data_IF_844477418232
#
_entry.id   IF_844477418232
#
_cell.length_a   1.000
_cell.length_b   1.000
_cell.length_c   1.000
_cell.angle_alpha   90.00
_cell.angle_beta   90.00
_cell.angle_gamma   90.00
#
_symmetry.space_group_name_H-M   'P 1'
#
loop_
_entity.id
_entity.type
_entity.pdbx_description
1 polymer ?
#
# COMPACT_ATOMS: atom_id res chain seq x y z
N UNK A 1 1.94 -15.09 18.83
CA UNK A 1 2.84 -13.49 18.84
C UNK A 1 2.82 -14.10 16.63
N UNK A 2 2.22 -13.03 15.64
CA UNK A 2 1.96 -13.30 14.76
C UNK A 2 3.00 -12.05 13.70
N UNK A 3 3.41 -12.08 12.59
CA UNK A 3 4.47 -11.17 11.60
C UNK A 3 3.22 -10.94 10.78
N UNK A 4 2.60 -9.29 10.50
CA UNK A 4 1.81 -9.40 9.59
C UNK A 4 2.18 -7.59 9.11
N UNK A 5 2.24 -7.95 7.58
CA UNK A 5 2.71 -6.95 6.75
C UNK A 5 1.66 -6.28 6.01
N UNK A 6 1.44 -5.01 6.05
CA UNK A 6 0.56 -4.42 5.25
C UNK A 6 1.00 -3.65 4.10
N UNK A 7 0.44 -3.67 2.79
CA UNK A 7 0.97 -2.43 1.98
C UNK A 7 0.14 -1.22 2.39
N UNK A 8 0.47 -0.19 1.84
CA UNK A 8 0.48 1.47 2.15
C UNK A 8 -0.67 1.68 1.66
N UNK A 9 -0.70 2.36 -0.23
CA UNK A 9 -1.22 3.10 -0.90
C UNK A 9 -2.39 1.59 -1.06
N UNK A 10 -3.49 2.10 -1.26
CA UNK A 10 -4.74 1.14 -1.46
C UNK A 10 -5.35 0.49 -0.57
N UNK A 11 -4.40 0.54 1.19
CA UNK A 11 -4.74 -0.75 2.10
C UNK A 11 -4.64 0.41 3.22
N UNK A 12 -3.59 0.32 3.62
CA UNK A 12 -3.57 1.62 4.68
C UNK A 12 -4.22 3.10 4.50
N UNK A 13 -3.90 3.86 3.31
CA UNK A 13 -4.33 5.40 3.10
C UNK A 13 -4.82 5.21 1.10
N UNK A 14 -5.63 6.24 1.21
CA UNK A 14 -5.93 6.36 -0.30
C UNK A 14 -4.75 7.78 -1.01
N UNK A 15 -4.05 7.43 -1.91
CA UNK A 15 -3.01 8.73 -2.50
C UNK A 15 -3.64 8.84 -3.74
N UNK A 16 -4.84 8.55 -4.23
CA UNK A 16 -5.31 9.26 -5.24
C UNK A 16 -5.48 10.51 -5.82
N UNK A 17 -5.74 11.32 -4.42
CA UNK A 17 -5.70 12.85 -4.84
C UNK A 17 -4.24 13.47 -4.70
N UNK A 18 -3.39 13.43 -3.84
CA UNK A 18 -1.87 13.66 -4.26
C UNK A 18 -1.48 13.13 -5.46
N UNK A 19 -1.85 11.70 -6.53
CA UNK A 19 -1.16 10.83 -7.37
C UNK A 19 -1.58 12.02 -8.66
N UNK A 20 -3.06 12.11 -8.74
CA UNK A 20 -3.94 12.94 -9.71
C UNK A 20 -3.57 13.96 -9.89
N UNK A 21 -3.24 15.14 -8.47
CA UNK A 21 -2.68 16.43 -8.67
C UNK A 21 -1.13 16.69 -9.31
N UNK A 22 -0.62 15.96 -9.03
CA UNK A 22 0.93 15.49 -9.60
C UNK A 22 0.70 15.53 -11.37
N UNK A 23 0.10 14.55 -11.02
CA UNK A 23 0.16 14.15 -12.55
C UNK A 23 -0.39 15.10 -13.33
N UNK A 24 -1.12 15.92 -12.72
CA UNK A 24 -2.26 17.10 -13.83
C UNK A 24 -1.30 18.31 -13.55
N UNK A 25 -0.14 18.62 -12.58
CA UNK A 25 0.71 19.14 -12.45
C UNK A 25 1.74 19.57 -14.00
N UNK A 26 2.30 17.95 -14.45
CA UNK A 26 3.15 17.50 -15.07
C UNK A 26 2.45 17.76 -16.18
N UNK A 27 1.34 17.48 -16.67
CA UNK A 27 0.37 17.71 -17.65
C UNK A 27 0.32 19.57 -18.25
N UNK A 28 0.38 19.74 -17.30
CA UNK A 28 -0.13 21.22 -17.25
C UNK A 28 1.46 21.71 -18.01
N UNK A 29 2.51 21.53 -17.17
CA UNK A 29 3.78 22.04 -17.13
C UNK A 29 4.39 22.07 -18.19
N UNK A 30 4.02 20.55 -18.82
CA UNK A 30 4.91 19.94 -20.64
C UNK A 30 3.87 20.10 -21.26
N UNK A 31 2.60 20.51 -21.55
CA UNK A 31 1.55 20.69 -22.35
C UNK A 31 1.22 19.81 -23.10
N UNK A 32 1.11 18.60 -21.94
CA UNK A 32 0.62 17.03 -22.54
C UNK A 32 -1.24 16.93 -21.63
N UNK A 33 -1.41 15.95 -22.84
CA UNK A 33 -3.29 15.88 -22.53
C UNK A 33 -3.12 15.28 -21.06
N UNK A 34 -4.01 16.06 -20.01
CA UNK A 34 -4.24 14.98 -18.90
C UNK A 34 -5.00 14.20 -19.03
N UNK A 35 -4.50 12.57 -18.45
CA UNK A 35 -5.51 11.22 -18.68
C UNK A 35 -6.63 11.44 -17.63
N UNK A 36 -7.67 10.52 -17.95
CA UNK A 36 -8.98 10.70 -17.13
C UNK A 36 -8.43 10.31 -15.01
N UNK A 37 -9.46 10.30 -14.91
CA UNK A 37 -9.53 9.69 -13.12
C UNK A 37 -8.93 8.49 -13.25
N UNK A 38 -10.16 7.61 -13.68
CA UNK A 38 -10.35 6.27 -13.75
C UNK A 38 -9.13 5.73 -14.59
N UNK A 39 -8.24 6.20 -15.40
CA UNK A 39 -6.67 5.87 -16.06
C UNK A 39 -5.81 5.73 -14.16
N UNK A 40 -6.02 6.93 -13.91
CA UNK A 40 -4.91 7.06 -12.60
C UNK A 40 -5.44 6.13 -11.36
N UNK A 41 -6.71 6.32 -11.61
CA UNK A 41 -6.59 5.36 -10.29
C UNK A 41 -5.70 3.40 -11.03
N UNK A 42 -5.80 3.20 -11.67
CA UNK A 42 -5.58 2.00 -12.39
C UNK A 42 -3.55 2.08 -11.63
N UNK A 43 -2.63 3.47 -12.13
CA UNK A 43 -1.68 3.71 -12.29
C UNK A 43 -1.23 3.40 -10.70
N UNK A 44 -2.40 3.37 -9.33
CA UNK A 44 -1.63 3.17 -8.19
C UNK A 44 -1.29 1.95 -8.03
N UNK A 45 -0.34 1.73 -7.40
CA UNK A 45 0.50 0.77 -6.76
C UNK A 45 1.51 0.10 -7.93
N UNK A 46 1.68 0.92 -8.81
CA UNK A 46 2.36 0.47 -9.97
C UNK A 46 3.69 1.38 -10.59
N UNK A 47 4.76 1.01 -11.02
CA UNK A 47 5.51 2.19 -11.13
C UNK A 47 4.96 3.34 -12.29
N UNK A 48 5.36 4.41 -11.34
CA UNK A 48 5.01 6.06 -12.35
C UNK A 48 5.61 6.39 -13.77
N UNK A 49 6.88 5.34 -13.73
CA UNK A 49 7.29 5.81 -15.38
C UNK A 49 6.52 4.98 -16.01
N UNK A 50 6.51 3.92 -16.23
CA UNK A 50 5.32 2.75 -17.14
C UNK A 50 4.21 3.53 -17.10
N UNK A 51 3.94 3.65 -15.61
CA UNK A 51 2.48 5.20 -15.73
C UNK A 51 2.25 5.72 -16.81
N UNK A 52 3.23 7.13 -16.31
CA UNK A 52 3.11 7.93 -17.30
C UNK A 52 3.62 8.23 -19.23
N UNK A 53 4.46 6.67 -19.06
CA UNK A 53 4.22 6.58 -20.34
C UNK A 53 3.20 5.99 -21.29
N UNK A 54 2.26 5.84 -20.63
CA UNK A 54 0.94 5.89 -20.97
C UNK A 54 0.32 7.19 -21.53
N UNK A 55 0.69 8.20 -21.53
CA UNK A 55 0.34 9.30 -21.94
C UNK A 55 0.54 9.75 -23.07
N UNK A 56 -0.15 10.67 -24.15
CA UNK A 56 0.48 10.96 -25.36
C UNK A 56 1.39 12.17 -25.25
N UNK A 57 2.68 11.65 -26.22
CA UNK A 57 3.26 12.58 -26.32
C UNK A 57 4.48 12.45 -25.28
N UNK A 58 4.47 11.36 -24.74
CA UNK A 58 5.65 11.11 -23.70
C UNK A 58 6.06 9.35 -24.17
N UNK A 59 6.47 9.51 -25.37
CA UNK A 59 7.12 8.00 -26.42
C UNK A 59 8.63 8.41 -26.75
N UNK A 60 9.28 9.62 -26.75
CA UNK A 60 10.40 9.68 -26.41
C UNK A 60 10.99 9.99 -24.72
N UNK A 61 12.09 8.90 -24.65
CA UNK A 61 12.51 8.38 -23.56
C UNK A 61 13.31 9.56 -22.69
N UNK A 62 13.69 10.32 -23.61
CA UNK A 62 14.52 11.76 -22.39
C UNK A 62 12.73 12.89 -22.35
N UNK A 63 11.53 12.83 -22.81
CA UNK A 63 10.90 13.17 -22.21
C UNK A 63 9.71 12.98 -21.34
N UNK A 64 9.65 11.58 -21.30
CA UNK A 64 9.23 10.78 -19.96
C UNK A 64 9.86 10.83 -18.89
N UNK A 65 11.70 10.61 -18.84
CA UNK A 65 12.29 11.15 -17.71
C UNK A 65 12.18 12.41 -17.02
N UNK A 66 12.21 13.33 -18.43
CA UNK A 66 11.80 15.19 -17.52
C UNK A 66 10.27 14.53 -17.22
N UNK A 67 9.59 14.03 -17.50
CA UNK A 67 8.06 13.83 -16.88
C UNK A 67 8.18 13.03 -15.45
N UNK A 68 8.87 12.17 -15.48
CA UNK A 68 8.90 11.17 -14.38
C UNK A 68 9.81 12.58 -12.96
N UNK A 69 10.84 13.28 -13.84
CA UNK A 69 11.49 13.79 -12.47
C UNK A 69 10.50 15.40 -12.17
N UNK A 70 9.70 15.71 -13.02
CA UNK A 70 9.09 16.86 -12.18
C UNK A 70 7.71 16.00 -11.26
N UNK A 71 7.17 14.94 -11.87
CA UNK A 71 6.46 14.15 -11.00
C UNK A 71 7.02 14.15 -9.46
N UNK A 72 7.79 13.34 -9.52
CA UNK A 72 8.96 13.45 -8.45
C UNK A 72 8.99 14.35 -7.40
N UNK A 73 9.31 15.41 -8.29
CA UNK A 73 9.29 16.73 -7.42
C UNK A 73 8.20 17.41 -7.07
N UNK A 74 6.53 17.25 -7.86
CA UNK A 74 5.50 17.83 -7.43
C UNK A 74 5.24 16.94 -6.55
N UNK A 75 5.14 15.74 -6.37
CA UNK A 75 4.80 14.49 -5.05
C UNK A 75 5.81 14.74 -4.42
N UNK A 76 7.05 15.21 -4.08
CA UNK A 76 7.97 15.61 -2.85
C UNK A 76 7.39 16.94 -2.04
N UNK A 77 6.70 17.80 -3.12
CA UNK A 77 6.39 19.33 -2.55
C UNK A 77 4.99 19.44 -1.81
N UNK A 78 3.51 18.48 -2.32
CA UNK A 78 2.45 18.70 -2.18
C UNK A 78 2.35 17.07 -1.92
N UNK A 79 2.07 16.24 -3.29
CA UNK A 79 1.61 15.29 -3.38
C UNK A 79 1.36 13.82 -2.22
N UNK A 80 2.65 14.06 -1.34
CA UNK A 80 3.18 13.00 -0.21
C UNK A 80 2.12 13.67 0.61
N UNK A 81 1.50 14.82 1.04
CA UNK A 81 0.78 15.29 2.21
C UNK A 81 -0.89 15.00 1.79
N UNK A 82 -1.39 14.92 0.04
CA UNK A 82 -2.47 15.15 -0.01
C UNK A 82 -3.19 13.20 -0.11
N UNK A 83 -2.74 12.28 1.14
CA UNK A 83 -3.49 11.13 1.41
C UNK A 83 -4.65 11.50 2.57
N UNK A 84 -5.42 10.57 2.20
CA UNK A 84 -6.29 10.33 3.55
C UNK A 84 -6.03 8.78 3.89
N UNK A 85 -6.32 8.39 5.32
CA UNK A 85 -6.25 7.36 5.93
C UNK A 85 -7.73 6.71 5.81
N UNK A 86 -7.79 5.20 5.63
CA UNK A 86 -8.82 4.25 5.56
C UNK A 86 -9.69 4.45 6.72
N UNK A 87 -11.00 4.34 7.30
CA UNK A 87 -11.66 4.14 8.38
C UNK A 87 -11.47 2.93 8.84
N UNK A 88 -11.17 3.13 10.03
CA UNK A 88 -11.20 2.08 11.11
C UNK A 88 -9.62 1.55 11.10
N UNK A 89 -9.03 1.93 10.19
CA UNK A 89 -7.14 1.67 9.69
C UNK A 89 -6.66 1.74 11.00
N UNK A 90 -6.91 2.89 12.29
CA UNK A 90 -6.19 3.00 13.38
C UNK A 90 -6.77 1.96 14.52
N UNK A 91 -8.24 1.34 14.34
CA UNK A 91 -8.56 0.75 15.56
C UNK A 91 -7.89 -0.66 15.72
N UNK A 92 -7.78 -0.70 14.09
CA UNK A 92 -7.71 -2.53 13.94
C UNK A 92 -6.07 -2.24 14.18
N UNK A 93 -4.96 -1.44 13.87
CA UNK A 93 -3.68 -1.66 14.26
C UNK A 93 -3.33 -1.41 15.41
N UNK A 94 -3.90 -0.43 16.31
CA UNK A 94 -4.05 -0.35 17.79
C UNK A 94 -4.64 -1.84 18.78
N UNK A 95 -5.37 -2.51 17.88
CA UNK A 95 -5.62 -3.52 18.18
C UNK A 95 -4.62 -4.89 18.47
N UNK A 96 -4.04 -4.69 16.92
CA UNK A 96 -3.06 -5.93 16.50
C UNK A 96 -1.86 -5.78 17.77
N UNK A 97 -1.18 -4.55 17.65
CA UNK A 97 -0.51 -3.92 18.82
C UNK A 97 -0.30 -4.33 20.41
N UNK A 98 -1.57 -4.32 20.98
CA UNK A 98 -1.95 -4.74 22.28
C UNK A 98 -1.52 -6.18 22.59
N UNK A 99 -2.41 -6.76 21.18
CA UNK A 99 -2.12 -8.67 21.38
C UNK A 99 -0.43 -8.89 20.73
N UNK A 100 0.51 -7.81 20.70
CA UNK A 100 1.73 -8.07 20.71
C UNK A 100 2.25 -8.92 19.68
N UNK A 101 1.22 -8.27 18.53
CA UNK A 101 1.94 -8.46 17.13
C UNK A 101 2.86 -7.77 16.63
N UNK A 102 3.78 -7.96 15.76
CA UNK A 102 4.69 -7.49 15.05
C UNK A 102 3.94 -7.09 13.88
N UNK A 103 3.75 -5.58 13.50
CA UNK A 103 3.41 -5.27 12.07
C UNK A 103 4.53 -4.57 11.78
N UNK A 104 4.27 -4.62 10.10
CA UNK A 104 4.87 -3.76 9.10
C UNK A 104 4.56 -3.37 7.94
N UNK A 105 4.40 -1.78 7.48
CA UNK A 105 4.98 -1.52 6.15
C UNK A 105 5.17 -2.02 5.19
N UNK A 106 5.13 -2.40 4.05
CA UNK A 106 5.54 -3.45 3.27
C UNK A 106 5.10 -2.72 2.19
N UNK A 107 5.75 -1.63 0.80
CA UNK A 107 5.15 -1.72 0.08
C UNK A 107 6.04 -1.05 -1.22
N UNK A 108 5.62 -1.45 -2.75
CA UNK A 108 6.56 -0.84 -3.77
C UNK A 108 6.51 1.02 -3.84
N UNK A 109 5.90 1.47 -3.54
CA UNK A 109 6.40 2.95 -2.85
C UNK A 109 7.78 3.08 -2.32
N UNK A 110 8.51 4.37 -3.01
CA UNK A 110 10.22 4.26 -2.66
C UNK A 110 10.09 4.48 -1.33
N UNK A 111 10.73 3.99 -0.35
CA UNK A 111 10.98 4.30 1.49
C UNK A 111 10.74 5.65 2.03
N UNK A 112 11.59 6.60 0.94
CA UNK A 112 11.35 7.90 1.58
C UNK A 112 10.20 8.64 1.55
N UNK A 113 9.57 7.94 0.91
CA UNK A 113 7.65 8.76 0.36
C UNK A 113 7.12 7.88 1.25
N UNK A 114 7.03 6.30 1.98
CA UNK A 114 6.65 5.39 2.78
C UNK A 114 6.39 6.21 3.64
N UNK A 115 8.00 6.20 4.30
CA UNK A 115 8.37 6.83 5.50
C UNK A 115 7.81 8.47 6.10
N UNK A 116 7.64 8.92 4.69
CA UNK A 116 7.30 10.64 5.47
C UNK A 116 5.26 10.39 5.61
N UNK A 117 4.78 9.22 4.16
CA UNK A 117 3.53 9.48 5.08
C UNK A 117 3.22 8.49 6.46
N UNK A 118 3.98 7.80 6.45
CA UNK A 118 3.54 7.13 7.70
C UNK A 118 3.79 8.23 8.84
N UNK A 119 4.95 9.05 8.87
CA UNK A 119 5.10 9.94 9.73
C UNK A 119 3.97 11.02 9.95
N UNK A 120 2.89 11.68 8.54
CA UNK A 120 2.31 11.83 8.51
C UNK A 120 1.26 11.84 9.58
N UNK A 121 0.87 10.31 9.17
CA UNK A 121 -0.49 9.56 10.05
C UNK A 121 0.09 9.00 11.68
N UNK A 122 1.20 9.65 11.92
CA UNK A 122 1.79 8.83 12.99
C UNK A 122 1.80 7.52 12.87
N UNK A 123 1.58 6.75 11.93
CA UNK A 123 1.62 5.08 11.57
C UNK A 123 3.15 4.83 12.33
N UNK A 124 4.31 5.64 11.94
CA UNK A 124 5.53 5.53 12.58
C UNK A 124 5.57 5.29 13.45
N UNK A 125 4.44 5.70 14.48
CA UNK A 125 4.23 5.15 16.53
C UNK A 125 3.69 3.70 16.67
N UNK A 126 3.17 3.09 15.15
CA UNK A 126 2.17 2.14 15.79
C UNK A 126 3.02 0.69 14.92
N UNK A 127 3.45 1.07 14.03
CA UNK A 127 4.18 0.05 13.05
C UNK A 127 5.72 -0.39 13.60
N UNK A 128 6.16 -1.38 14.10
CA UNK A 128 8.05 -1.75 13.79
C UNK A 128 8.32 -1.29 12.91
N UNK A 129 8.13 -1.19 11.80
CA UNK A 129 8.96 -0.46 10.97
C UNK A 129 8.54 -0.54 9.32
N UNK A 130 8.74 0.22 8.99
CA UNK A 130 8.14 0.59 7.13
C UNK A 130 9.04 0.60 6.54
N UNK A 131 9.28 -0.34 5.35
CA UNK A 131 9.81 -0.92 4.27
C UNK A 131 9.25 -0.42 3.10
N UNK A 132 10.02 0.34 2.39
CA UNK A 132 9.64 0.28 0.67
C UNK A 132 10.62 0.10 -0.25
N UNK A 133 10.17 0.31 -1.55
CA UNK A 133 11.57 0.32 -2.72
C UNK A 133 12.74 1.16 -2.61
N UNK A 134 13.56 1.06 -3.43
CA UNK A 134 14.91 1.82 -3.39
C UNK A 134 14.25 2.86 -4.37
N UNK A 135 14.94 3.65 -3.86
CA UNK A 135 15.06 4.96 -4.99
C UNK A 135 15.70 5.16 -6.51
N UNK A 136 16.72 3.76 -6.60
CA UNK A 136 17.59 4.03 -7.40
C UNK A 136 16.95 2.68 -8.62
N UNK A 137 16.73 3.82 -9.57
CA UNK A 137 16.54 2.88 -10.81
C UNK A 137 14.77 2.20 -11.13
N UNK A 138 14.89 1.25 -11.77
CA UNK A 138 13.44 0.64 -12.06
C UNK A 138 12.23 0.24 -10.99
N UNK A 139 11.40 0.63 -11.50
CA UNK A 139 10.50 0.46 -10.33
C UNK A 139 10.93 -0.99 -9.61
N UNK A 140 10.74 -1.28 -8.72
CA UNK A 140 10.90 -2.39 -7.76
C UNK A 140 9.48 -3.20 -7.24
N UNK A 141 9.04 -4.70 -7.68
CA UNK A 141 7.85 -4.81 -7.14
C UNK A 141 7.90 -5.39 -5.73
N UNK A 142 6.87 -5.33 -5.11
CA UNK A 142 7.01 -5.45 -3.31
C UNK A 142 7.78 -6.99 -3.23
N UNK A 143 7.91 -8.01 -4.13
CA UNK A 143 8.60 -9.40 -4.23
C UNK A 143 9.53 -9.22 -3.58
N UNK A 144 10.66 -8.21 -4.32
CA UNK A 144 11.88 -7.92 -4.11
C UNK A 144 12.37 -6.99 -2.69
N UNK A 145 11.27 -5.92 -2.17
CA UNK A 145 11.17 -5.82 -0.42
C UNK A 145 11.25 -6.82 0.24
N UNK A 146 10.36 -7.65 0.01
CA UNK A 146 10.00 -9.04 0.96
C UNK A 146 11.13 -10.00 0.61
N UNK A 147 11.62 -9.81 -0.42
CA UNK A 147 13.11 -10.95 0.03
C UNK A 147 13.87 -10.73 0.66
N UNK A 148 14.40 -9.30 0.54
CA UNK A 148 15.41 -8.56 1.53
C UNK A 148 14.70 -8.88 3.22
N UNK A 149 13.42 -8.99 3.56
CA UNK A 149 12.78 -8.92 4.67
C UNK A 149 12.89 -9.91 5.13
N UNK A 150 13.01 -10.96 4.36
CA UNK A 150 12.78 -12.40 4.57
C UNK A 150 14.16 -13.50 4.96
N UNK A 151 15.32 -12.95 4.03
CA UNK A 151 16.70 -12.73 4.06
C UNK A 151 17.38 -12.59 5.76
N UNK A 152 16.81 -11.03 6.34
CA UNK A 152 17.04 -10.61 7.44
C UNK A 152 16.44 -11.30 8.59
N UNK A 153 15.45 -11.96 8.30
CA UNK A 153 14.89 -13.04 9.11
C UNK A 153 13.56 -12.35 9.89
N UNK A 154 13.11 -10.65 9.38
CA UNK A 154 12.10 -9.79 9.89
C UNK A 154 10.89 -10.53 9.48
N UNK A 155 10.65 -11.45 8.20
CA UNK A 155 9.73 -11.77 8.10
C UNK A 155 9.91 -13.25 7.62
N UNK A 156 9.11 -14.24 7.96
CA UNK A 156 9.07 -15.69 8.03
C UNK A 156 7.41 -16.67 7.82
N UNK A 157 7.76 -17.25 7.15
CA UNK A 157 6.25 -18.29 6.51
C UNK A 157 5.47 -18.45 7.46
N UNK A 158 4.27 -18.31 6.93
CA UNK A 158 2.55 -18.28 8.27
C UNK A 158 2.36 -17.14 9.02
N UNK A 159 3.06 -15.79 8.43
CA UNK A 159 2.74 -14.33 8.98
C UNK A 159 1.52 -13.79 7.62
N UNK A 160 1.23 -12.80 7.76
CA UNK A 160 -0.06 -12.31 6.70
C UNK A 160 0.31 -11.12 6.22
N UNK A 161 -0.01 -11.37 4.94
CA UNK A 161 0.62 -9.54 4.10
C UNK A 161 -1.07 -9.62 3.37
N UNK A 162 -1.43 -8.34 3.92
CA UNK A 162 -2.53 -7.43 3.42
C UNK A 162 -2.39 -6.39 2.27
N UNK A 163 -2.94 -6.51 0.92
CA UNK A 163 -2.58 -5.72 0.38
C UNK A 163 -3.86 -5.96 -0.73
N UNK A 164 -4.03 -4.17 -1.85
CA UNK A 164 -5.46 -3.75 -2.51
C UNK A 164 -4.92 -4.64 -3.88
N UNK A 165 -4.02 -4.94 -4.45
CA UNK A 165 -3.07 -5.43 -5.72
C UNK A 165 -2.60 -7.04 -5.39
N UNK A 166 -2.16 -7.49 -7.00
CA UNK A 166 -1.52 -8.69 -6.87
C UNK A 166 -0.42 -9.12 -6.75
N UNK A 167 0.52 -7.90 -6.49
CA UNK A 167 1.78 -7.68 -6.36
C UNK A 167 2.02 -8.29 -5.09
N UNK A 168 1.12 -8.03 -4.12
CA UNK A 168 0.81 -8.20 -2.61
C UNK A 168 0.62 -9.78 -2.36
N UNK A 169 -0.36 -10.05 -2.99
CA UNK A 169 -0.68 -11.49 -3.08
C UNK A 169 0.16 -12.25 -3.81
N UNK A 170 1.35 -12.31 -4.83
CA UNK A 170 2.51 -12.55 -5.32
C UNK A 170 4.02 -12.27 -4.35
N UNK A 171 3.61 -11.32 -3.44
CA UNK A 171 4.72 -11.38 -2.49
C UNK A 171 4.32 -12.31 -1.10
N UNK A 172 3.17 -12.41 -0.80
CA UNK A 172 2.58 -13.55 0.49
C UNK A 172 3.05 -15.14 -0.26
N UNK A 173 2.37 -15.00 -1.37
CA UNK A 173 2.73 -16.21 -1.98
C UNK A 173 4.31 -16.99 -1.78
N UNK A 174 5.13 -16.17 -2.62
CA UNK A 174 6.84 -16.29 -2.63
C UNK A 174 7.53 -16.56 -2.13
N UNK A 175 6.82 -16.15 -0.51
CA UNK A 175 7.28 -16.17 1.15
C UNK A 175 6.61 -16.91 2.02
N UNK A 176 5.40 -17.54 1.73
CA UNK A 176 4.89 -18.19 2.39
C UNK A 176 4.06 -17.65 3.82
N UNK A 177 3.61 -16.55 2.79
CA UNK A 177 2.85 -15.91 4.02
C UNK A 177 1.06 -15.91 3.48
N UNK A 178 0.02 -16.08 4.45
CA UNK A 178 -1.07 -15.70 3.95
C UNK A 178 -1.60 -14.13 3.55
N UNK A 179 -2.00 -14.44 2.19
CA UNK A 179 -2.36 -12.94 0.93
C UNK A 179 -3.73 -12.92 1.78
N UNK A 180 -3.47 -11.69 2.22
CA UNK A 180 -5.13 -11.52 2.49
C UNK A 180 -5.73 -10.15 1.29
N UNK A 181 -6.64 -9.79 0.35
CA UNK A 181 -6.94 -9.20 -0.79
C UNK A 181 -8.04 -8.28 0.04
N UNK A 182 -7.72 -7.06 -0.24
CA UNK A 182 -8.74 -5.84 0.09
C UNK A 182 -9.25 -5.44 -0.80
N UNK A 183 -10.59 -5.21 -1.17
CA UNK A 183 -11.20 -4.20 -2.50
C UNK A 183 -11.64 -2.80 -2.51
N UNK A 184 -11.67 -2.20 -1.18
CA UNK A 184 -11.57 -0.96 -1.26
C UNK A 184 -10.47 -0.07 -1.70
N UNK A 185 -9.56 -0.65 -2.04
CA UNK A 185 -8.34 -0.27 -2.33
C UNK A 185 -8.47 -0.32 -4.13
N UNK A 186 -7.57 -0.56 -4.84
CA UNK A 186 -7.18 0.17 -6.15
C UNK A 186 -7.40 -1.61 -7.24
N UNK A 187 -7.28 -2.60 -6.62
CA UNK A 187 -7.00 -4.33 -7.33
C UNK A 187 -8.73 -4.65 -8.08
N UNK A 188 -8.53 -5.43 -8.93
CA UNK A 188 -9.95 -5.71 -8.86
C UNK A 188 -9.98 -7.77 -8.10
N UNK A 189 -11.13 -7.86 -7.95
CA UNK A 189 -11.22 -9.41 -7.53
C UNK A 189 -10.60 -10.62 -7.99
N UNK A 190 -10.63 -10.40 -9.50
CA UNK A 190 -10.38 -10.78 -10.26
C UNK A 190 -8.99 -11.00 -10.50
N UNK A 191 -8.00 -9.72 -10.28
CA UNK A 191 -6.39 -9.72 -9.72
C UNK A 191 -5.89 -10.28 -8.75
N UNK A 192 -6.44 -10.17 -7.48
CA UNK A 192 -6.70 -10.65 -6.29
C UNK A 192 -7.06 -12.27 -6.26
N UNK A 193 -7.84 -12.74 -6.84
CA UNK A 193 -8.50 -14.25 -7.12
C UNK A 193 -7.02 -14.83 -7.68
N UNK A 194 -6.33 -14.39 -8.83
CA UNK A 194 -5.43 -15.19 -9.93
C UNK A 194 -4.04 -15.06 -9.27
N UNK A 195 -3.90 -14.20 -8.44
CA UNK A 195 -2.44 -14.15 -8.23
C UNK A 195 -2.40 -14.76 -6.51
N UNK A 196 -3.32 -15.35 -5.71
CA UNK A 196 -3.34 -16.44 -5.00
C UNK A 196 -3.61 -15.84 -3.46
N UNK A 197 -4.69 -14.69 -3.83
CA UNK A 197 -5.95 -14.05 -2.24
C UNK A 197 -6.01 -15.71 -1.79
N UNK A 198 -6.09 -15.76 -0.34
CA UNK A 198 -6.70 -17.06 0.25
C UNK A 198 -7.60 -16.34 1.14
N UNK A 199 -7.75 -15.07 1.40
CA UNK A 199 -9.06 -14.52 1.56
C UNK A 199 -8.92 -13.22 0.55
N UNK A 200 -10.58 -12.91 0.65
CA UNK A 200 -10.74 -11.51 0.12
C UNK A 200 -11.85 -10.88 0.93
N UNK A 201 -11.75 -9.06 1.26
CA UNK A 201 -12.63 -8.44 2.35
C UNK A 201 -12.96 -7.38 1.48
N UNK A 202 -13.60 -6.77 1.96
CA UNK A 202 -14.42 -5.64 1.40
C UNK A 202 -14.12 -4.26 2.01
N UNK A 203 -14.01 -4.28 3.85
CA UNK A 203 -13.82 -3.49 4.62
C UNK A 203 -12.61 -3.60 5.55
N UNK A 204 -12.27 -2.79 6.07
CA UNK A 204 -11.37 -2.49 6.95
C UNK A 204 -11.67 -3.73 8.72
N UNK A 205 -13.32 -3.34 8.78
CA UNK A 205 -13.97 -3.81 9.74
C UNK A 205 -13.90 -5.55 9.45
N UNK A 206 -14.79 -6.34 8.62
CA UNK A 206 -13.88 -7.52 8.00
C UNK A 206 -12.92 -7.64 7.58
N UNK A 207 -11.50 -7.00 7.58
CA UNK A 207 -10.32 -7.68 7.83
C UNK A 207 -9.90 -7.66 9.46
N UNK A 208 -10.64 -6.81 9.97
CA UNK A 208 -10.29 -6.87 11.24
C UNK A 208 -11.13 -8.24 11.89
N UNK A 209 -12.37 -8.49 11.75
CA UNK A 209 -13.09 -10.07 12.08
C UNK A 209 -12.21 -11.23 11.77
N UNK A 210 -11.62 -11.11 10.28
CA UNK A 210 -11.38 -12.22 9.90
C UNK A 210 -9.62 -12.38 10.54
N UNK A 211 -9.00 -10.98 11.11
CA UNK A 211 -7.64 -11.33 11.65
C UNK A 211 -7.86 -12.16 12.64
N UNK A 212 -8.53 -11.61 13.66
CA UNK A 212 -9.37 -12.06 14.78
C UNK A 212 -9.51 -13.55 15.00
N UNK A 213 -10.11 -14.30 13.90
CA UNK A 213 -10.40 -15.62 13.93
C UNK A 213 -9.12 -15.91 13.79
N UNK A 214 -7.97 -15.54 12.51
CA UNK A 214 -7.25 -16.71 12.78
C UNK A 214 -5.77 -16.49 13.34
N UNK A 215 -6.13 -15.55 14.19
CA UNK A 215 -5.33 -14.82 15.30
C UNK A 215 -5.53 -15.67 16.99
N UNK A 216 -6.52 -16.39 16.35
CA UNK A 216 -7.05 -17.25 17.83
C UNK A 216 -7.17 -16.18 19.10
N UNK A 217 -8.37 -14.90 18.79
CA UNK A 217 -8.26 -14.09 20.03
C UNK A 217 -10.06 -14.30 21.12
N UNK A 218 -9.22 -13.82 21.85
CA UNK A 218 -10.29 -14.50 22.93
C UNK A 218 -11.47 -12.98 22.68
N UNK A 219 -12.68 -13.81 22.80
CA UNK A 219 -13.74 -12.59 22.32
C UNK A 219 -13.62 -11.69 23.77
N UNK A 220 -13.15 -10.29 23.37
CA UNK A 220 -13.74 -9.29 24.18
C UNK A 220 -14.68 -9.17 24.38
N UNK A 221 -15.74 -9.94 25.15
CA UNK A 221 -16.73 -9.36 25.52
C UNK A 221 -16.51 -7.77 25.86
N UNK A 222 -17.53 -6.96 25.15
CA UNK A 222 -18.00 -5.65 25.41
C UNK A 222 -18.33 -5.62 26.54
N UNK A 223 -17.73 -4.88 27.68
CA UNK A 223 -17.75 -4.90 29.13
C UNK A 223 -18.70 -3.85 29.09
N UNK A 224 -18.78 -2.93 28.38
CA UNK A 224 -19.61 -1.08 28.37
C UNK A 224 -20.93 -1.53 27.73
N UNK A 225 -21.78 -2.54 27.32
CA UNK A 225 -22.74 -2.46 26.69
C UNK A 225 -24.25 -3.04 28.26
N UNK A 226 -23.60 -2.97 29.15
CA UNK A 226 -23.97 -3.56 30.69
C UNK A 226 -24.13 -2.08 31.41
N UNK A 227 -24.54 -0.83 31.43
CA UNK A 227 -24.90 0.31 32.17
C UNK A 227 -26.12 1.15 31.46
N UNK A 228 -26.94 0.84 31.97
CA UNK A 228 -28.66 1.30 31.44
C UNK A 228 -28.62 1.28 33.25
#
# INVERSE_FOLDING_TARGET
>A
MATICFDLDGTLVDPLLGVRNCVARVCREMGLPCPEEALIRDWIGFGMRESLGQIPGLDDPARLEEALDRYLDAYREDGVFEHEIYPGVYNLLHRLKRQGHRIYIVSAKPGIFARRIAYQFDLNLIFDEVFGAEMKGHWQPKTAVMARLAEQGTVAPGGFMIGDRGDDMRAARDHGLHGIGVTYGYGSIEELESLGAEKIVDTVEELAAYLAEQLQEPEIFDAFSRAE
#
